data_IF_680664945490
#
_entry.id   IF_680664945490
#
_cell.length_a   1.000
_cell.length_b   1.000
_cell.length_c   1.000
_cell.angle_alpha   90.00
_cell.angle_beta   90.00
_cell.angle_gamma   90.00
#
_symmetry.space_group_name_H-M   'P 1'
#
loop_
_entity.id
_entity.type
_entity.pdbx_description
1 polymer ?
#
# COMPACT_ATOMS: atom_id res chain seq x y z
N UNK A 1 -7.57 20.54 0.71
CA UNK A 1 -7.59 20.15 2.14
C UNK A 1 -7.91 18.93 2.46
N UNK A 2 -8.97 18.12 1.82
CA UNK A 2 -8.75 16.37 1.63
C UNK A 2 -7.48 15.97 1.83
N UNK A 3 -6.07 15.91 1.05
CA UNK A 3 -4.99 15.14 0.90
C UNK A 3 -4.41 15.87 2.22
N UNK A 4 -4.23 16.85 3.06
CA UNK A 4 -3.62 17.62 4.05
C UNK A 4 -4.02 16.86 5.64
N UNK A 5 -5.37 16.57 5.31
CA UNK A 5 -5.92 16.00 6.65
C UNK A 5 -5.67 14.57 6.57
N UNK A 6 -5.75 13.59 5.43
CA UNK A 6 -5.92 12.51 5.30
C UNK A 6 -3.94 11.99 5.30
N UNK A 7 -3.14 13.23 5.10
CA UNK A 7 -1.73 12.65 5.71
C UNK A 7 -1.33 12.64 7.01
N UNK A 8 -2.25 14.02 7.40
CA UNK A 8 -1.84 14.14 9.05
C UNK A 8 -2.44 13.10 9.83
N UNK A 9 -3.58 12.15 9.15
CA UNK A 9 -4.04 10.98 9.72
C UNK A 9 -3.66 9.90 9.74
N UNK A 10 -2.84 9.47 8.63
CA UNK A 10 -1.64 9.01 8.66
C UNK A 10 -0.17 8.81 9.28
N UNK A 11 0.39 10.04 9.72
CA UNK A 11 1.32 10.22 10.74
C UNK A 11 0.65 10.11 11.76
N UNK A 12 -0.36 10.13 12.74
CA UNK A 12 -1.41 10.06 13.71
C UNK A 12 -1.33 8.12 13.91
N UNK A 13 -1.63 7.98 12.95
CA UNK A 13 -1.76 6.47 12.77
C UNK A 13 -0.40 5.19 12.69
N UNK A 14 0.76 6.08 12.51
CA UNK A 14 2.38 5.50 12.22
C UNK A 14 2.67 4.85 13.11
N UNK A 15 2.30 4.71 14.45
CA UNK A 15 2.88 4.08 15.87
C UNK A 15 2.20 2.98 15.21
N UNK A 16 1.43 3.12 15.10
CA UNK A 16 0.40 1.66 14.73
C UNK A 16 0.50 0.45 14.18
N UNK A 17 1.14 1.23 12.91
CA UNK A 17 1.22 0.88 11.33
C UNK A 17 2.79 -0.03 11.85
N UNK A 18 3.75 1.01 12.76
CA UNK A 18 5.05 0.94 12.92
C UNK A 18 5.12 -0.76 13.25
N UNK A 19 4.30 -0.73 14.73
CA UNK A 19 3.49 -2.02 15.63
C UNK A 19 3.36 -3.36 14.86
N UNK A 20 2.51 -3.20 13.52
CA UNK A 20 1.82 -4.00 12.84
C UNK A 20 2.61 -4.47 12.21
N UNK A 21 3.72 -4.11 11.83
CA UNK A 21 4.31 -4.00 10.59
C UNK A 21 5.22 -4.66 11.11
N UNK A 22 5.77 -4.58 12.57
CA UNK A 22 7.20 -5.24 13.37
C UNK A 22 6.57 -6.73 13.77
N UNK A 23 5.13 -6.38 14.35
CA UNK A 23 4.79 -7.88 14.27
C UNK A 23 4.52 -8.92 13.03
N UNK A 24 4.42 -8.51 12.16
CA UNK A 24 4.00 -9.25 10.46
C UNK A 24 5.63 -9.70 10.24
N UNK A 25 6.84 -8.98 10.73
CA UNK A 25 7.93 -8.79 10.03
C UNK A 25 8.69 -9.77 11.00
N UNK A 26 8.76 -9.68 12.42
CA UNK A 26 9.55 -10.05 13.49
C UNK A 26 9.09 -11.05 13.90
N UNK A 27 7.43 -11.12 14.09
CA UNK A 27 6.71 -12.16 14.43
C UNK A 27 6.97 -11.80 16.49
N UNK A 28 7.31 -13.20 16.99
CA UNK A 28 7.10 -13.15 18.60
C UNK A 28 7.76 -12.06 19.17
N UNK A 29 9.54 -12.15 18.93
CA UNK A 29 9.97 -10.84 19.62
C UNK A 29 9.89 -9.73 19.20
N UNK A 30 9.10 -8.92 18.25
CA UNK A 30 8.48 -8.25 18.27
C UNK A 30 8.17 -6.71 18.98
N UNK A 31 7.51 -6.96 19.97
CA UNK A 31 6.87 -6.51 20.83
C UNK A 31 8.26 -5.76 21.78
N UNK A 32 9.35 -6.70 22.10
CA UNK A 32 10.40 -6.52 23.22
C UNK A 32 11.36 -6.13 22.18
N UNK A 33 11.85 -5.85 21.31
CA UNK A 33 12.40 -5.27 20.19
C UNK A 33 11.74 -3.69 20.34
N UNK A 34 10.55 -3.37 19.88
CA UNK A 34 9.81 -1.74 20.18
C UNK A 34 10.10 -1.59 21.31
N UNK A 35 9.99 -1.85 22.27
CA UNK A 35 9.82 -1.54 23.66
C UNK A 35 11.46 -1.19 24.30
N UNK A 36 12.42 -1.64 23.61
CA UNK A 36 13.80 -2.02 23.42
C UNK A 36 14.18 -0.71 22.94
N UNK A 37 13.73 -0.58 21.53
CA UNK A 37 14.27 0.51 20.59
C UNK A 37 13.46 2.08 21.52
N UNK A 38 12.34 1.96 21.57
CA UNK A 38 11.80 3.19 22.19
C UNK A 38 12.01 3.68 24.10
N UNK A 39 12.61 2.59 24.81
CA UNK A 39 13.52 2.81 25.72
C UNK A 39 14.89 3.53 25.28
N UNK A 40 15.49 2.96 24.36
CA UNK A 40 17.00 3.35 24.14
C UNK A 40 17.29 4.90 23.19
N UNK A 41 15.66 4.89 22.22
CA UNK A 41 16.20 6.23 21.45
C UNK A 41 14.98 7.23 21.18
N UNK A 42 13.83 6.78 22.25
CA UNK A 42 12.63 7.46 22.64
C UNK A 42 11.26 7.29 21.80
N UNK A 43 10.33 7.28 22.24
CA UNK A 43 9.08 7.24 21.48
C UNK A 43 8.80 7.71 19.86
N UNK A 44 9.55 8.24 19.40
CA UNK A 44 9.84 9.14 17.72
C UNK A 44 10.49 7.57 16.89
N UNK A 45 10.79 6.68 17.48
CA UNK A 45 10.97 5.72 16.47
C UNK A 45 9.74 4.71 16.26
N UNK A 46 8.78 5.18 16.88
CA UNK A 46 7.11 4.51 16.30
C UNK A 46 6.71 5.29 14.97
N UNK A 47 7.75 7.11 14.83
CA UNK A 47 7.17 7.19 13.62
C UNK A 47 8.28 6.98 12.48
N UNK A 48 9.30 5.99 12.78
CA UNK A 48 9.83 5.56 11.28
C UNK A 48 9.52 5.09 10.72
N UNK A 49 9.57 6.03 9.32
CA UNK A 49 9.05 4.95 8.08
C UNK A 49 7.59 6.17 8.05
N UNK A 50 7.06 7.13 8.82
CA UNK A 50 6.11 8.23 8.25
C UNK A 50 6.45 8.85 6.71
N UNK A 51 7.66 9.29 6.98
CA UNK A 51 8.28 10.16 5.43
C UNK A 51 7.96 9.59 4.30
N UNK A 52 9.00 8.18 4.21
CA UNK A 52 8.79 7.12 3.38
C UNK A 52 7.42 6.69 2.80
N UNK A 53 6.48 6.48 4.18
CA UNK A 53 5.03 6.20 3.54
C UNK A 53 4.36 7.31 2.87
N UNK A 54 4.62 8.82 3.30
CA UNK A 54 4.18 9.91 2.66
C UNK A 54 4.55 9.96 0.81
N UNK A 55 6.15 9.20 0.92
CA UNK A 55 6.11 9.29 -0.22
C UNK A 55 6.13 8.70 -0.84
N UNK A 56 5.84 7.27 -1.17
CA UNK A 56 5.62 6.46 -1.30
C UNK A 56 4.20 6.31 -1.58
N UNK A 57 3.10 7.08 -0.99
CA UNK A 57 1.83 7.24 -1.53
C UNK A 57 1.82 8.79 -2.31
N UNK A 58 2.88 9.37 -2.56
CA UNK A 58 2.83 10.66 -3.32
C UNK A 58 3.33 9.87 -4.84
N UNK A 59 4.42 8.98 -4.90
CA UNK A 59 5.29 8.54 -6.00
C UNK A 59 4.07 7.53 -6.45
N UNK A 60 3.04 6.40 -5.85
CA UNK A 60 2.48 5.81 -6.37
C UNK A 60 1.23 6.35 -6.59
N UNK A 61 0.39 7.49 -6.43
CA UNK A 61 -0.74 8.08 -6.59
C UNK A 61 -0.75 8.70 -8.31
N UNK A 62 0.68 9.11 -8.13
CA UNK A 62 0.56 10.08 -9.84
C UNK A 62 0.61 9.26 -11.24
N UNK A 63 1.60 8.04 -10.94
CA UNK A 63 1.58 7.22 -11.75
C UNK A 63 0.26 6.47 -11.98
N UNK A 64 -0.88 5.83 -10.91
CA UNK A 64 -1.75 5.19 -10.98
C UNK A 64 -3.17 6.19 -11.66
N UNK A 65 -3.25 7.80 -11.42
CA UNK A 65 -3.97 8.25 -11.86
C UNK A 65 -3.56 8.85 -13.66
N UNK A 66 -2.07 8.80 -13.69
CA UNK A 66 -1.43 8.80 -15.23
C UNK A 66 -2.24 7.54 -16.18
N UNK A 67 -1.91 6.57 -15.20
CA UNK A 67 -2.02 5.01 -16.24
C UNK A 67 -3.62 4.80 -16.56
N UNK A 68 -4.64 5.17 -15.09
CA UNK A 68 -6.11 4.92 -15.28
C UNK A 68 -6.24 5.59 -16.31
N UNK A 69 -6.14 7.15 -16.18
CA UNK A 69 -6.81 8.10 -16.99
C UNK A 69 -6.34 7.94 -18.81
N UNK A 70 -4.65 7.69 -18.65
CA UNK A 70 -4.59 7.28 -20.54
C UNK A 70 -5.30 6.03 -20.86
N UNK A 71 -5.51 4.79 -20.05
CA UNK A 71 -6.10 3.97 -20.33
C UNK A 71 -7.44 3.94 -20.94
N UNK A 72 -8.12 4.95 -19.92
CA UNK A 72 -9.56 5.38 -19.71
C UNK A 72 -9.60 6.03 -21.13
N UNK A 73 -8.85 6.73 -21.59
CA UNK A 73 -8.97 7.62 -23.24
C UNK A 73 -8.93 6.14 -24.12
N UNK A 74 -7.93 5.76 -24.17
CA UNK A 74 -7.49 4.46 -24.87
C UNK A 74 -8.30 3.29 -25.14
N UNK A 75 -8.94 3.16 -24.60
CA UNK A 75 -9.97 1.79 -24.53
C UNK A 75 -11.42 2.10 -24.45
N UNK A 76 -12.33 1.42 -25.53
CA UNK A 76 -13.45 1.60 -26.08
C UNK A 76 -14.10 1.40 -25.24
N UNK A 77 -15.49 2.49 -24.93
CA UNK A 77 -16.68 2.98 -24.04
C UNK A 77 -16.79 1.48 -24.28
N UNK A 78 -17.66 0.95 -22.90
CA UNK A 78 -18.53 -0.46 -22.70
C UNK A 78 -20.25 0.00 -23.26
N UNK A 79 -20.44 -0.69 -24.00
CA UNK A 79 -21.99 -0.84 -24.25
C UNK A 79 -22.98 -0.38 -23.30
N UNK A 80 -24.18 0.34 -23.28
CA UNK A 80 -25.10 0.64 -22.61
C UNK A 80 -25.77 -0.28 -22.65
N UNK A 81 -26.19 -0.48 -21.43
CA UNK A 81 -26.99 -1.23 -20.77
C UNK A 81 -26.28 -3.08 -20.38
N UNK A 82 -24.71 -2.43 -20.48
CA UNK A 82 -23.89 -4.22 -20.46
C UNK A 82 -23.13 -3.94 -19.18
N UNK A 83 -23.53 -4.15 -18.10
CA UNK A 83 -23.07 -4.20 -16.85
C UNK A 83 -21.52 -4.84 -16.77
N UNK A 84 -21.34 -6.24 -17.32
CA UNK A 84 -20.41 -6.73 -17.02
C UNK A 84 -19.25 -6.15 -17.89
N UNK A 85 -19.42 -5.23 -19.07
CA UNK A 85 -18.12 -5.38 -20.09
C UNK A 85 -18.02 -3.54 -19.32
N UNK A 86 -18.65 -3.12 -18.16
CA UNK A 86 -18.42 -2.03 -17.63
C UNK A 86 -17.30 -2.01 -16.60
N UNK A 87 -17.82 -3.22 -15.88
CA UNK A 87 -17.07 -3.73 -14.80
C UNK A 87 -15.87 -4.28 -15.23
N UNK A 88 -16.00 -5.11 -16.20
CA UNK A 88 -14.28 -5.98 -16.71
C UNK A 88 -13.42 -4.91 -17.30
N UNK A 89 -14.15 -3.77 -18.03
CA UNK A 89 -13.49 -2.35 -18.00
C UNK A 89 -12.64 -1.80 -17.06
N UNK A 90 -13.59 -1.61 -15.84
CA UNK A 90 -12.84 -0.72 -14.92
C UNK A 90 -11.83 -1.32 -14.40
N UNK A 91 -12.23 -2.82 -13.88
CA UNK A 91 -11.34 -3.90 -13.19
C UNK A 91 -9.34 -3.71 -14.09
N UNK A 92 -9.91 -4.03 -15.29
CA UNK A 92 -8.34 -3.53 -16.48
C UNK A 92 -8.58 -2.23 -16.28
N UNK A 93 -8.58 -1.69 -16.03
CA UNK A 93 -8.28 -0.20 -15.71
C UNK A 93 -7.45 -0.03 -14.01
N UNK A 94 -8.06 -0.45 -13.48
CA UNK A 94 -7.36 0.00 -11.80
C UNK A 94 -6.34 -1.25 -11.49
N UNK A 95 -6.41 -2.58 -12.14
CA UNK A 95 -5.41 -3.53 -11.91
C UNK A 95 -4.49 -2.84 -12.93
N UNK A 96 -4.34 -2.55 -14.13
CA UNK A 96 -3.00 -1.73 -14.58
C UNK A 96 -2.44 -0.48 -14.03
N UNK A 97 -3.66 0.04 -13.30
CA UNK A 97 -3.23 1.68 -12.94
C UNK A 97 -2.31 0.77 -11.64
N UNK A 98 -2.60 0.46 -10.79
CA UNK A 98 -2.04 -0.77 -9.82
C UNK A 98 -0.77 -1.30 -9.57
N UNK A 99 -0.26 -1.94 -10.93
CA UNK A 99 0.64 -2.48 -11.46
C UNK A 99 1.85 -1.70 -11.65
N UNK A 100 1.38 -0.07 -11.90
CA UNK A 100 2.20 0.44 -12.68
C UNK A 100 2.81 1.47 -10.88
N UNK A 101 1.57 1.54 -10.17
CA UNK A 101 1.87 2.35 -9.26
C UNK A 101 2.84 1.75 -7.99
N UNK A 102 2.74 0.08 -8.20
CA UNK A 102 3.49 -0.80 -7.28
C UNK A 102 4.84 -0.76 -7.56
N UNK A 103 5.31 -1.29 -9.19
CA UNK A 103 6.33 -1.12 -9.72
C UNK A 103 7.24 0.40 -9.10
N UNK A 104 6.67 1.34 -9.36
CA UNK A 104 7.26 3.09 -8.79
C UNK A 104 7.12 2.99 -7.52
N UNK A 105 6.35 2.51 -6.57
CA UNK A 105 6.29 2.60 -5.21
C UNK A 105 7.50 1.76 -4.41
N UNK A 106 7.34 0.60 -5.02
CA UNK A 106 7.90 -0.49 -3.97
C UNK A 106 9.01 -0.78 -3.29
N UNK A 107 10.42 -0.14 -4.34
CA UNK A 107 11.38 0.19 -3.40
C UNK A 107 11.31 1.44 -1.86
N UNK A 108 10.51 2.37 -2.20
CA UNK A 108 10.19 2.97 -1.20
C UNK A 108 9.49 2.32 0.13
N UNK A 109 8.78 1.66 -0.11
CA UNK A 109 8.22 0.25 0.50
C UNK A 109 9.12 -0.48 1.38
N UNK A 110 9.52 -1.25 0.10
CA UNK A 110 10.69 -2.34 0.69
C UNK A 110 11.71 -1.25 1.78
N UNK A 111 12.19 0.00 1.59
CA UNK A 111 12.76 0.30 3.06
C UNK A 111 12.02 1.18 4.02
N UNK A 112 10.69 1.63 3.83
CA UNK A 112 10.32 1.68 4.75
C UNK A 112 9.88 0.72 6.22
N UNK A 113 9.91 -0.54 5.40
CA UNK A 113 9.48 -1.62 6.35
C UNK A 113 10.95 -2.19 6.75
N UNK A 114 12.08 -2.04 6.31
CA UNK A 114 13.42 -2.01 6.34
C UNK A 114 13.52 -1.71 7.64
N UNK A 115 13.53 0.01 7.68
CA UNK A 115 13.80 0.48 8.95
C UNK A 115 13.02 0.48 10.07
N UNK A 116 11.26 -0.05 9.38
CA UNK A 116 10.43 -0.18 11.09
C UNK A 116 10.90 -1.36 11.80
N UNK A 117 11.45 -2.25 10.80
CA UNK A 117 11.62 -3.96 11.53
C UNK A 117 13.01 -4.02 12.07
N UNK A 118 13.80 -3.23 11.81
CA UNK A 118 15.27 -3.18 12.17
C UNK A 118 15.29 -3.12 13.49
N UNK A 119 15.91 -3.77 14.37
CA UNK A 119 16.62 -3.89 15.76
C UNK A 119 16.94 -2.83 15.94
N UNK A 120 17.80 -2.08 15.68
CA UNK A 120 18.18 -1.10 15.69
C UNK A 120 17.41 0.11 14.59
N UNK A 121 17.95 1.71 15.31
CA UNK A 121 17.24 2.89 14.37
C UNK A 121 18.30 3.50 13.81
N UNK A 122 18.20 2.90 12.10
CA UNK A 122 18.66 2.96 10.84
C UNK A 122 17.95 4.01 10.08
N UNK A 123 19.33 4.80 9.58
CA UNK A 123 18.66 6.15 8.09
C UNK A 123 18.33 5.01 7.14
N UNK A 124 17.70 5.78 5.91
CA UNK A 124 17.20 5.11 4.47
C UNK A 124 18.54 4.13 4.27
N UNK A 125 19.68 5.04 4.03
CA UNK A 125 20.57 5.11 3.72
C UNK A 125 21.56 3.69 3.85
N UNK A 126 21.42 3.41 5.43
CA UNK A 126 21.93 2.09 6.34
C UNK A 126 20.95 1.26 5.39
N UNK A 127 19.57 1.29 5.58
CA UNK A 127 18.59 0.13 4.89
C UNK A 127 18.82 -0.57 3.72
N UNK A 128 19.13 1.10 3.04
CA UNK A 128 19.41 0.28 1.34
C UNK A 128 20.82 -0.06 1.17
N UNK A 129 21.82 0.40 2.44
CA UNK A 129 22.70 -0.13 2.24
C UNK A 129 22.54 -2.23 2.44
N UNK A 130 22.29 -2.38 3.82
CA UNK A 130 21.54 -3.72 4.53
C UNK A 130 20.90 -4.31 3.25
N UNK A 131 19.59 -3.79 2.44
CA UNK A 131 19.34 -4.70 1.37
C UNK A 131 19.64 -5.26 0.19
N UNK A 132 20.77 -4.25 -0.27
CA UNK A 132 21.67 -4.39 -1.61
C UNK A 132 22.57 -5.17 -0.94
N UNK A 133 23.85 -5.44 0.15
CA UNK A 133 24.62 -6.24 0.91
C UNK A 133 23.58 -7.58 0.64
N UNK A 134 22.63 -7.92 1.23
CA UNK A 134 22.13 -9.17 1.43
C UNK A 134 21.28 -9.71 -0.20
N UNK A 135 20.19 -8.55 -0.43
CA UNK A 135 19.74 -8.98 -1.75
C UNK A 135 19.99 -8.46 -3.28
N UNK A 136 20.86 -7.34 -2.80
CA UNK A 136 21.19 -6.89 -4.16
C UNK A 136 19.88 -5.80 -4.65
N UNK A 137 20.08 -5.46 -5.62
CA UNK A 137 19.11 -4.40 -6.52
C UNK A 137 17.87 -5.39 -6.78
N UNK A 138 17.67 -6.43 -6.85
CA UNK A 138 16.91 -7.57 -7.23
C UNK A 138 16.07 -7.33 -5.68
N UNK A 139 16.48 -7.09 -4.18
CA UNK A 139 15.81 -7.03 -3.23
C UNK A 139 15.23 -5.90 -3.06
N UNK A 140 15.83 -4.30 -3.12
CA UNK A 140 15.42 -3.52 -3.32
C UNK A 140 14.10 -2.91 -4.51
N UNK A 141 14.12 -3.64 -5.45
CA UNK A 141 13.17 -3.11 -6.32
C UNK A 141 11.94 -4.36 -6.27
N UNK A 142 11.99 -5.23 -6.00
CA UNK A 142 11.79 -6.53 -6.56
C UNK A 142 11.26 -7.03 -5.25
N UNK A 143 11.62 -7.45 -4.05
CA UNK A 143 11.19 -7.86 -2.91
C UNK A 143 9.60 -7.61 -2.43
N UNK A 144 9.05 -8.61 -2.01
CA UNK A 144 7.49 -8.55 -2.52
C UNK A 144 6.58 -7.79 -3.36
N UNK A 145 7.32 -7.51 -4.31
CA UNK A 145 6.19 -7.13 -5.65
C UNK A 145 5.57 -8.16 -6.06
N UNK A 146 5.82 -9.29 -6.58
CA UNK A 146 5.02 -9.94 -7.05
C UNK A 146 3.61 -10.42 -6.25
N UNK A 147 3.96 -10.70 -4.68
CA UNK A 147 3.09 -11.19 -4.08
C UNK A 147 1.78 -10.13 -3.86
N UNK A 148 2.36 -8.48 -3.42
CA UNK A 148 1.60 -7.16 -4.03
C UNK A 148 0.75 -7.34 -4.95
N UNK A 149 1.07 -7.72 -6.53
CA UNK A 149 0.53 -7.30 -7.31
C UNK A 149 -0.70 -8.39 -7.76
N UNK A 150 -0.54 -9.28 -7.25
CA UNK A 150 -1.83 -10.74 -6.92
C UNK A 150 -2.48 -10.23 -5.85
N UNK A 151 -1.61 -9.75 -4.77
CA UNK A 151 -3.02 -9.17 -3.27
C UNK A 151 -3.76 -8.22 -4.33
N UNK A 152 -3.53 -7.46 -4.79
CA UNK A 152 -4.09 -6.19 -5.39
C UNK A 152 -4.90 -6.60 -5.73
N UNK A 153 -4.86 -7.48 -7.14
CA UNK A 153 -5.86 -7.77 -8.30
C UNK A 153 -6.71 -8.42 -7.29
N UNK A 154 -6.26 -9.58 -6.63
CA UNK A 154 -7.14 -10.31 -5.63
C UNK A 154 -8.48 -9.34 -4.59
N UNK A 155 -7.89 -8.87 -4.46
CA UNK A 155 -8.43 -7.70 -3.14
C UNK A 155 -9.46 -6.99 -3.91
N UNK A 156 -9.19 -6.16 -5.01
CA UNK A 156 -9.72 -5.89 -5.89
C UNK A 156 -11.49 -6.47 -6.03
N UNK A 157 -11.04 -7.75 -6.52
CA UNK A 157 -12.35 -9.11 -7.44
C UNK A 157 -12.81 -8.98 -5.92
N UNK A 158 -12.40 -9.17 -4.55
CA UNK A 158 -13.27 -9.59 -4.01
C UNK A 158 -14.11 -8.07 -3.25
N UNK A 159 -13.71 -7.35 -3.10
CA UNK A 159 -14.07 -6.13 -2.78
C UNK A 159 -14.73 -5.64 -3.62
N UNK A 160 -14.92 -5.83 -4.93
CA UNK A 160 -15.62 -5.49 -6.16
C UNK A 160 -17.30 -6.58 -5.86
N UNK A 161 -16.81 -7.92 -5.18
CA UNK A 161 -17.95 -9.06 -5.24
C UNK A 161 -18.54 -8.64 -3.87
N UNK A 162 -17.63 -8.45 -2.70
CA UNK A 162 -18.73 -8.39 -2.12
C UNK A 162 -19.24 -7.11 -1.55
N UNK A 163 -18.59 -5.81 -2.73
CA UNK A 163 -19.66 -5.02 -2.14
C UNK A 163 -20.73 -4.98 -3.21
N UNK A 164 -21.19 -5.29 -4.20
CA UNK A 164 -22.50 -5.88 -5.01
C UNK A 164 -23.16 -6.91 -4.37
N UNK A 165 -22.84 -7.88 -3.50
CA UNK A 165 -23.63 -8.70 -2.54
C UNK A 165 -24.74 -7.57 -1.72
N UNK A 166 -23.69 -6.98 -0.80
CA UNK A 166 -23.98 -6.29 0.28
C UNK A 166 -25.01 -5.33 -0.53
N UNK A 167 -24.51 -4.40 -1.43
CA UNK A 167 -25.83 -3.64 -1.82
C UNK A 167 -26.64 -4.62 -2.53
N UNK A 168 -27.14 -5.39 -3.10
CA UNK A 168 -28.29 -5.68 -3.40
C UNK A 168 -29.07 -6.79 -1.97
N UNK A 169 -28.39 -6.51 -0.90
CA UNK A 169 -28.94 -6.98 0.12
C UNK A 169 -29.17 -5.53 0.82
N UNK A 170 -28.66 -5.11 0.52
CA UNK A 170 -29.50 -3.47 1.47
C UNK A 170 -30.40 -3.02 0.51
N UNK A 171 -30.16 -2.63 -0.67
CA UNK A 171 -31.41 -2.57 -1.55
C UNK A 171 -32.52 -3.47 -1.22
N UNK A 172 -32.82 -4.95 -1.34
CA UNK A 172 -33.77 -5.54 -0.56
C UNK A 172 -34.48 -5.35 0.47
N UNK A 173 -33.64 -4.83 1.36
CA UNK A 173 -34.00 -4.72 2.70
C UNK A 173 -34.51 -3.26 2.84
N UNK A 174 -34.69 -2.37 1.89
CA UNK A 174 -35.44 -0.93 1.86
C UNK A 174 -34.30 0.65 2.62
N UNK A 175 -33.50 -0.51 3.27
CA UNK A 175 -32.54 1.00 3.92
C UNK A 175 -32.19 2.16 3.46
N UNK A 176 -32.44 2.17 1.54
CA UNK A 176 -32.60 3.85 0.85
C UNK A 176 -33.93 3.66 0.26
N UNK A 177 -34.87 3.15 0.96
CA UNK A 177 -36.48 3.48 0.48
C UNK A 177 -36.83 4.92 1.17
#
# INVERSE_FOLDING_TARGET
AASGAASLWRIGLTPIDTMKTSLQVVGEGATEQIVAKVKTDGVGVLYQGALANAVASFAGNYPWYLTFNSLNEALPLAPDGDLSAKLLRTAVLGVSAACVSDCVSNSIRVLKTTRQTSAETITYKEAAQQIIDSDGWRGLFGRGLGTRLVTNALQAVLFTVIWKLLEEQISKVGFFA
#
